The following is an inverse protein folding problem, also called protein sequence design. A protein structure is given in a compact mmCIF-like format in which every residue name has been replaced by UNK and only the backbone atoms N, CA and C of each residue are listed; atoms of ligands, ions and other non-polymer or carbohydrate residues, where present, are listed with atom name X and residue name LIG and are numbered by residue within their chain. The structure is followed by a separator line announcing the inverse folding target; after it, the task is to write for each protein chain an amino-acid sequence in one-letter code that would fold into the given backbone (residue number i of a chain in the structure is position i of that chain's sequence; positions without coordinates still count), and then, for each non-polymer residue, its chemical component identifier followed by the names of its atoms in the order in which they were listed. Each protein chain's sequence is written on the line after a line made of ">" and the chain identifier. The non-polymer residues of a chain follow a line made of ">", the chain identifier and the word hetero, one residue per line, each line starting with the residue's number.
data_IF_157131587296
#
_entry.id   IF_157131587296
#
_cell.length_a   1.000
_cell.length_b   1.000
_cell.length_c   1.000
_cell.angle_alpha   90.00
_cell.angle_beta   90.00
_cell.angle_gamma   90.00
#
_symmetry.space_group_name_H-M   'P 1'
#
loop_
_entity.id
_entity.type
_entity.pdbx_description
1 polymer ?
#
# COMPACT_ATOMS: atom_id res chain seq x y z
N UNK A 1 -7.77 -0.41 -1.51
CA UNK A 1 -7.51 0.55 -1.04
C UNK A 1 -6.38 1.44 -1.90
N UNK A 2 -6.24 2.92 -2.49
CA UNK A 2 -4.96 3.06 -3.43
C UNK A 2 -4.09 4.11 -2.54
N UNK A 3 -2.81 4.43 -2.93
CA UNK A 3 -2.40 5.34 -2.35
C UNK A 3 -2.07 6.72 -2.98
N UNK A 4 -2.47 7.48 -1.55
CA UNK A 4 -2.60 9.15 -1.91
C UNK A 4 -1.81 9.94 -1.90
N UNK A 5 -1.42 11.00 -2.54
CA UNK A 5 -0.72 12.08 -1.92
C UNK A 5 -0.74 12.82 -0.72
N UNK A 6 -0.27 13.42 0.20
CA UNK A 6 -0.63 13.77 1.51
C UNK A 6 0.44 15.47 2.07
N UNK A 7 -0.03 15.90 2.72
CA UNK A 7 0.89 17.14 3.04
C UNK A 7 2.18 17.08 2.88
N UNK A 8 2.60 15.86 4.08
CA UNK A 8 4.31 15.61 4.37
C UNK A 8 5.02 14.56 3.24
N UNK A 9 4.42 14.46 2.03
CA UNK A 9 4.84 13.67 1.40
C UNK A 9 6.49 14.25 0.95
N UNK A 10 7.38 14.15 0.42
CA UNK A 10 8.42 14.10 0.40
C UNK A 10 9.57 13.06 -0.77
N UNK A 11 8.69 11.56 -1.18
CA UNK A 11 9.24 11.23 -2.31
C UNK A 11 8.05 10.38 -2.62
N UNK A 12 8.19 9.93 -4.20
CA UNK A 12 7.72 8.86 -4.87
C UNK A 12 8.38 8.10 -5.30
N UNK A 13 8.28 6.97 -4.86
CA UNK A 13 8.86 5.75 -5.35
C UNK A 13 8.19 5.03 -6.89
N UNK A 14 8.94 5.09 -7.46
CA UNK A 14 8.42 4.42 -8.56
C UNK A 14 8.28 3.09 -8.83
N UNK A 15 7.78 2.68 -9.89
CA UNK A 15 7.57 0.93 -10.11
C UNK A 15 9.04 0.32 -10.94
N UNK A 16 9.61 -0.79 -9.79
CA UNK A 16 10.60 -1.20 -10.18
C UNK A 16 10.99 -1.41 -11.89
N UNK A 17 11.78 -1.37 -12.61
CA UNK A 17 12.06 -1.73 -14.24
C UNK A 17 11.15 -2.77 -14.72
N UNK A 18 10.49 -2.95 -15.45
CA UNK A 18 9.98 -3.98 -16.31
C UNK A 18 8.46 -4.15 -15.37
N UNK A 19 8.23 -3.78 -14.41
CA UNK A 19 6.96 -3.79 -13.67
C UNK A 19 6.16 -2.75 -13.25
N UNK A 20 6.33 -1.78 -14.49
CA UNK A 20 5.22 -0.62 -14.72
C UNK A 20 3.93 -1.05 -14.83
N UNK A 21 3.74 -1.82 -15.31
CA UNK A 21 2.21 -2.66 -15.19
C UNK A 21 1.53 -3.26 -14.30
N UNK A 22 2.55 -3.66 -13.36
CA UNK A 22 1.85 -4.84 -12.10
C UNK A 22 2.11 -3.71 -11.04
N UNK A 23 2.71 -2.65 -10.54
CA UNK A 23 2.93 -1.72 -9.27
C UNK A 23 2.68 -0.54 -9.99
N UNK A 24 2.29 0.03 -9.47
CA UNK A 24 1.66 1.78 -8.76
C UNK A 24 2.82 2.43 -8.30
N UNK A 25 3.25 3.85 -8.70
CA UNK A 25 4.09 4.91 -7.90
C UNK A 25 3.64 4.85 -6.00
N UNK A 26 4.21 4.76 -5.46
CA UNK A 26 4.05 4.70 -4.27
C UNK A 26 4.50 6.57 -3.63
N UNK A 27 3.26 7.14 -3.72
CA UNK A 27 3.88 8.74 -2.68
C UNK A 27 3.38 8.33 -1.22
N UNK A 28 5.27 8.85 -0.73
CA UNK A 28 5.62 8.68 0.77
C UNK A 28 5.99 9.86 1.02
N UNK A 29 6.75 10.01 2.59
CA UNK A 29 7.47 10.12 3.36
C UNK A 29 8.83 9.16 3.96
N UNK A 30 9.53 10.24 3.61
CA UNK A 30 10.94 8.92 4.05
C UNK A 30 11.74 10.00 4.68
N UNK A 31 11.94 9.82 6.24
CA UNK A 31 12.85 10.74 7.31
C UNK A 31 12.87 9.71 8.41
N UNK A 32 13.61 9.75 9.34
CA UNK A 32 14.02 9.20 10.66
C UNK A 32 14.04 7.87 10.85
N UNK A 33 14.55 6.93 9.64
CA UNK A 33 14.37 5.69 9.35
C UNK A 33 12.98 4.62 9.09
N UNK A 34 12.10 5.30 8.78
CA UNK A 34 10.85 5.30 8.31
C UNK A 34 10.37 5.61 7.26
N UNK A 35 9.21 4.83 6.46
CA UNK A 35 8.58 5.12 5.18
C UNK A 35 7.38 5.12 5.73
N UNK A 36 6.83 6.66 4.89
CA UNK A 36 5.16 6.80 5.62
C UNK A 36 4.60 7.06 4.81
N UNK A 37 3.31 5.78 4.24
CA UNK A 37 2.78 6.10 2.93
C UNK A 37 1.11 5.99 3.41
N UNK A 38 0.22 7.02 2.57
CA UNK A 38 -1.16 7.51 2.96
C UNK A 38 -2.30 6.57 2.40
N UNK A 39 -2.67 6.23 2.79
CA UNK A 39 -4.28 5.16 1.70
C UNK A 39 -5.73 5.21 1.96
N UNK A 40 -6.17 5.50 1.40
CA UNK A 40 -7.78 5.88 0.70
C UNK A 40 -8.59 4.75 0.83
N UNK A 41 -8.96 4.28 1.74
CA UNK A 41 -10.09 3.61 1.81
C UNK A 41 -11.38 3.85 0.70
N UNK A 42 -12.25 2.60 0.42
CA UNK A 42 -13.03 2.98 -0.39
C UNK A 42 -14.57 3.41 0.25
N UNK A 43 -15.58 3.40 0.59
CA UNK A 43 -16.64 3.08 1.27
C UNK A 43 -17.10 1.68 1.21
N UNK A 44 -17.15 1.21 0.53
CA UNK A 44 -17.04 -0.76 0.63
C UNK A 44 -15.79 -1.28 1.46
N UNK A 45 -14.39 -1.04 1.34
CA UNK A 45 -14.02 -1.33 2.33
C UNK A 45 -13.38 -0.92 3.49
N UNK A 46 -14.18 0.56 3.66
CA UNK A 46 -14.53 1.15 5.39
C UNK A 46 -15.54 0.72 6.04
N UNK A 47 -16.33 -0.13 5.36
CA UNK A 47 -17.70 -1.35 5.55
C UNK A 47 -16.86 -2.78 5.76
N UNK A 48 -16.06 -3.51 5.14
CA UNK A 48 -15.62 -4.22 5.36
C UNK A 48 -14.57 -4.69 6.65
N UNK A 49 -13.80 -3.53 6.31
CA UNK A 49 -12.82 -2.94 7.43
C UNK A 49 -13.99 -3.06 8.57
N UNK A 50 -14.90 -2.31 9.22
CA UNK A 50 -15.50 -2.58 10.13
C UNK A 50 -15.97 -3.63 10.73
N UNK A 51 -17.05 -4.48 9.90
CA UNK A 51 -17.56 -5.47 10.20
C UNK A 51 -16.08 -6.60 10.33
N UNK A 52 -14.93 -7.16 9.72
CA UNK A 52 -13.96 -8.50 9.80
C UNK A 52 -13.04 -7.73 10.79
N UNK A 53 -13.02 -6.00 10.82
CA UNK A 53 -11.63 -5.89 11.79
C UNK A 53 -9.97 -6.44 11.09
N UNK A 54 -10.41 -6.48 10.14
CA UNK A 54 -8.96 -7.38 9.19
C UNK A 54 -8.38 -6.33 8.32
N UNK A 55 -7.15 -5.55 8.60
CA UNK A 55 -5.87 -5.11 7.23
C UNK A 55 -4.73 -6.24 7.24
N UNK A 56 -5.20 -6.07 6.19
CA UNK A 56 -3.73 -7.04 5.61
C UNK A 56 -2.74 -5.88 4.57
N UNK A 57 -1.18 -6.57 5.37
CA UNK A 57 0.13 -5.26 4.52
C UNK A 57 0.65 -6.86 3.92
N UNK A 58 0.84 -6.33 3.25
CA UNK A 58 1.99 -6.89 2.13
C UNK A 58 2.98 -6.53 2.04
N UNK A 59 4.54 -7.16 1.99
CA UNK A 59 5.80 -6.28 1.46
C UNK A 59 6.12 -7.49 0.33
N UNK A 60 6.63 -7.48 -1.17
CA UNK A 60 7.37 -7.86 -1.76
C UNK A 60 9.53 -7.58 -1.95
N UNK A 61 10.07 -8.49 -1.40
CA UNK A 61 11.45 -7.67 -1.75
C UNK A 61 12.09 -7.85 -1.01
N UNK A 62 14.03 -7.53 -0.74
CA UNK A 62 14.73 -7.45 0.44
C UNK A 62 15.32 -6.08 0.40
N UNK A 63 14.54 -4.94 -0.77
CA UNK A 63 15.38 -3.77 -0.77
C UNK A 63 14.41 -2.77 -0.30
N UNK A 64 13.86 -1.85 -0.91
CA UNK A 64 12.55 -0.56 -0.99
C UNK A 64 11.43 -1.26 -2.03
N UNK A 65 10.87 -2.68 -0.95
CA UNK A 65 9.81 -3.28 -1.23
C UNK A 65 8.70 -2.71 -2.00
N UNK A 66 7.77 -3.16 -3.31
CA UNK A 66 6.39 -3.00 -3.37
C UNK A 66 5.99 -3.33 -2.38
N UNK A 67 5.05 -2.64 -2.21
CA UNK A 67 4.29 -2.46 -0.90
C UNK A 67 2.36 -2.63 -1.10
N UNK A 68 1.54 -3.66 -0.51
CA UNK A 68 0.11 -3.88 -0.68
C UNK A 68 -0.99 -3.86 0.35
N UNK A 69 -1.84 -3.09 0.48
CA UNK A 69 -2.89 -3.14 1.79
C UNK A 69 -3.84 -3.14 1.21
N UNK A 70 -4.84 -4.39 1.92
CA UNK A 70 -6.06 -4.56 1.81
C UNK A 70 -6.70 -5.61 2.70
N UNK A 71 -8.17 -5.28 2.52
CA UNK A 71 -9.08 -5.42 3.58
C UNK A 71 -9.48 -7.73 3.08
N UNK A 72 -9.40 -7.71 2.22
CA UNK A 72 -9.96 -9.10 1.38
C UNK A 72 -8.58 -9.68 1.70
N UNK A 73 -8.99 -11.12 2.06
CA UNK A 73 -7.82 -12.50 3.02
C UNK A 73 -6.99 -12.73 1.32
N UNK A 74 -5.66 -12.71 1.58
CA UNK A 74 -4.98 -12.62 0.48
C UNK A 74 -4.70 -14.17 0.53
N UNK A 75 -4.86 -14.99 1.23
CA UNK A 75 -4.57 -16.53 0.87
C UNK A 75 -5.67 -17.33 -0.13
N UNK A 76 -5.32 -17.88 -0.67
CA UNK A 76 -6.06 -19.10 -1.91
C UNK A 76 -6.39 -19.84 -0.98
N UNK A 77 -7.41 -20.59 -0.05
CA UNK A 77 -7.46 -22.01 -0.11
C UNK A 77 -7.79 -22.88 -0.48
N UNK A 78 -7.25 -23.94 -0.93
CA UNK A 78 -8.01 -25.16 -1.57
C UNK A 78 -9.17 -25.60 -0.90
#
# INVERSE_FOLDING_TARGET
>A
MTPIPFREQNITYNPPEGMEDKCEALPAFRGEGQVISCWHLTLWERIKLLLTGRLWFSVIGNGQPPIWLGVDCPFIRK
#
